data_IF_638042020611
#
_entry.id   IF_638042020611
#
_cell.length_a   1.000
_cell.length_b   1.000
_cell.length_c   1.000
_cell.angle_alpha   90.00
_cell.angle_beta   90.00
_cell.angle_gamma   90.00
#
_symmetry.space_group_name_H-M   'P 1'
#
loop_
_entity.id
_entity.type
_entity.pdbx_description
1 polymer ?
#
# COMPACT_ATOMS: atom_id res chain seq x y z
N UNK A 1 -10.99 -11.94 -1.09
CA UNK A 1 -9.86 -12.55 -1.98
C UNK A 1 -9.67 -13.90 -1.37
N UNK A 2 -9.86 -14.89 -2.68
CA UNK A 2 -9.61 -16.22 -2.90
C UNK A 2 -7.90 -16.59 -1.69
N UNK A 3 -8.15 -17.85 -1.33
CA UNK A 3 -7.23 -18.31 -0.65
C UNK A 3 -5.93 -18.69 -1.61
N UNK A 4 -6.38 -18.43 -2.85
CA UNK A 4 -5.13 -18.36 -3.99
C UNK A 4 -4.54 -17.27 -4.14
N UNK A 5 -5.26 -16.59 -4.17
CA UNK A 5 -4.86 -14.95 -4.18
C UNK A 5 -3.77 -14.37 -2.86
N UNK A 6 -4.68 -14.86 -1.78
CA UNK A 6 -3.64 -14.59 -0.73
C UNK A 6 -2.30 -15.39 -0.68
N UNK A 7 -2.28 -16.19 -1.16
CA UNK A 7 -0.92 -17.14 -1.42
C UNK A 7 0.12 -16.22 -2.26
N UNK A 8 -0.52 -16.12 -3.41
CA UNK A 8 0.09 -15.52 -4.05
C UNK A 8 0.59 -13.87 -3.33
N UNK A 9 -0.11 -13.54 -3.34
CA UNK A 9 0.34 -12.01 -2.08
C UNK A 9 1.50 -12.12 -1.33
N UNK A 10 1.53 -13.27 -0.54
CA UNK A 10 2.17 -13.44 0.95
C UNK A 10 3.36 -14.14 0.10
N UNK A 11 3.67 -15.15 -0.74
CA UNK A 11 4.61 -15.56 -1.36
C UNK A 11 5.23 -14.21 -1.98
N UNK A 12 4.89 -13.69 -2.75
CA UNK A 12 6.00 -12.71 -3.63
C UNK A 12 5.96 -11.47 -2.81
N UNK A 13 5.56 -11.20 -1.59
CA UNK A 13 5.78 -10.48 -0.49
C UNK A 13 6.82 -10.83 0.41
N UNK A 14 7.22 -12.31 0.53
CA UNK A 14 8.54 -12.86 1.41
C UNK A 14 9.50 -12.65 0.15
N UNK A 15 9.66 -12.70 -1.07
CA UNK A 15 10.66 -12.45 -1.86
C UNK A 15 11.17 -11.24 -1.63
N UNK A 16 10.19 -9.88 -1.50
CA UNK A 16 10.58 -8.63 -1.69
C UNK A 16 10.94 -8.19 -0.50
N UNK A 17 10.80 -8.87 0.58
CA UNK A 17 11.06 -8.60 1.97
C UNK A 17 12.41 -8.23 2.52
N UNK A 18 13.52 -9.47 1.71
CA UNK A 18 14.77 -9.08 1.66
C UNK A 18 15.27 -7.44 1.32
N UNK A 19 14.83 -7.24 0.40
CA UNK A 19 15.02 -6.18 -0.55
C UNK A 19 14.01 -4.86 0.07
N UNK A 20 13.84 -4.57 1.30
CA UNK A 20 12.58 -3.95 1.79
C UNK A 20 13.47 -2.29 1.48
N UNK A 21 14.00 -1.82 1.82
CA UNK A 21 14.95 -1.02 1.78
C UNK A 21 15.06 -0.25 0.24
N UNK A 22 15.75 -1.00 -0.75
CA UNK A 22 15.66 -1.02 -2.09
C UNK A 22 13.95 -0.71 -2.65
N UNK A 23 13.05 -1.63 -2.00
CA UNK A 23 11.84 -1.31 -2.30
C UNK A 23 11.21 -0.23 -2.15
N UNK A 24 11.07 0.00 -1.65
CA UNK A 24 10.92 1.34 -0.53
C UNK A 24 11.16 2.76 -1.74
N UNK A 25 13.10 2.73 -1.86
CA UNK A 25 13.47 3.79 -2.20
C UNK A 25 12.90 3.37 -3.52
N UNK A 26 12.58 2.93 -4.15
CA UNK A 26 12.22 2.42 -5.78
C UNK A 26 10.53 2.88 -5.37
N UNK A 27 9.91 2.70 -4.68
CA UNK A 27 8.53 3.27 -4.54
C UNK A 27 8.28 4.40 -4.37
N UNK A 28 8.71 4.96 -3.67
CA UNK A 28 8.96 6.67 -3.52
C UNK A 28 9.30 7.30 -4.25
N UNK A 29 10.34 6.87 -5.25
CA UNK A 29 11.33 7.24 -6.27
C UNK A 29 10.25 7.62 -7.45
N UNK A 30 9.41 6.36 -7.95
CA UNK A 30 8.25 6.29 -8.62
C UNK A 30 7.24 6.81 -8.81
N UNK A 31 6.82 7.47 -7.24
CA UNK A 31 5.76 7.95 -6.62
C UNK A 31 5.94 9.37 -6.48
N UNK A 32 6.26 9.75 -7.03
CA UNK A 32 7.20 11.12 -7.21
C UNK A 32 7.45 11.42 -8.44
N UNK A 33 7.54 10.55 -9.07
CA UNK A 33 7.71 10.45 -10.94
C UNK A 33 6.29 10.51 -11.55
N UNK A 34 5.33 10.10 -11.06
CA UNK A 34 4.21 10.11 -11.60
C UNK A 34 3.11 11.06 -10.51
N UNK A 35 3.14 11.58 -9.77
CA UNK A 35 2.56 12.45 -8.85
C UNK A 35 3.61 13.23 -7.66
N UNK A 36 4.46 14.37 -8.63
CA UNK A 36 5.33 15.24 -7.89
C UNK A 36 4.08 15.86 -6.95
N UNK A 37 3.14 16.33 -6.92
CA UNK A 37 2.28 16.57 -5.75
C UNK A 37 2.05 16.38 -4.34
N UNK A 38 2.56 15.05 -4.49
CA UNK A 38 2.46 14.24 -2.51
C UNK A 38 3.66 14.52 -2.09
N UNK A 39 4.79 14.96 -3.03
CA UNK A 39 6.20 15.22 -2.42
C UNK A 39 6.15 16.20 -1.51
N UNK A 40 5.48 17.49 -1.04
CA UNK A 40 5.62 18.12 -0.08
C UNK A 40 5.18 17.15 1.01
N UNK A 41 4.02 16.60 1.08
CA UNK A 41 3.60 15.68 1.96
C UNK A 41 4.50 14.91 2.94
N UNK A 42 5.57 14.11 2.60
CA UNK A 42 6.68 13.69 2.98
C UNK A 42 7.54 14.27 3.71
N UNK A 43 7.46 14.91 4.61
CA UNK A 43 8.48 15.95 5.64
C UNK A 43 9.41 15.78 6.31
N UNK A 44 9.54 14.33 6.75
CA UNK A 44 10.50 13.45 7.55
C UNK A 44 12.10 12.56 6.67
N UNK A 45 12.93 12.24 7.35
CA UNK A 45 13.32 11.00 7.03
C UNK A 45 12.78 10.22 6.44
N UNK A 46 13.10 10.04 4.68
CA UNK A 46 12.94 9.07 3.41
C UNK A 46 12.78 7.71 3.91
N UNK A 47 14.46 7.75 4.78
CA UNK A 47 14.76 5.93 5.20
C UNK A 47 13.69 5.48 6.20
N UNK A 48 13.49 6.50 7.15
CA UNK A 48 12.19 5.17 8.31
C UNK A 48 10.83 6.10 7.51
N UNK A 49 10.20 6.44 6.99
CA UNK A 49 9.25 6.45 6.21
C UNK A 49 9.13 4.87 5.47
N UNK A 50 9.91 4.97 4.47
CA UNK A 50 9.91 3.18 4.29
C UNK A 50 10.24 2.08 4.96
N UNK A 51 10.77 1.69 5.71
CA UNK A 51 10.95 1.80 7.15
C UNK A 51 9.47 1.26 7.49
N UNK A 52 8.58 2.23 7.77
CA UNK A 52 7.16 1.72 8.24
C UNK A 52 6.01 1.69 7.54
N UNK A 53 6.32 2.09 6.15
CA UNK A 53 5.44 1.42 4.81
C UNK A 53 5.63 0.30 4.92
N UNK A 54 7.06 -0.70 5.04
CA UNK A 54 7.48 -1.68 4.82
C UNK A 54 6.66 -2.60 5.78
N UNK A 55 6.87 -1.74 7.31
CA UNK A 55 6.26 -2.65 8.01
C UNK A 55 5.12 -2.47 8.06
N UNK A 56 3.93 -1.66 7.81
CA UNK A 56 2.42 -1.75 7.85
C UNK A 56 2.28 -2.57 6.30
N UNK A 57 2.84 -2.77 5.13
CA UNK A 57 2.33 -3.74 4.19
C UNK A 57 2.62 -5.22 5.28
N UNK A 58 3.94 -5.93 5.31
CA UNK A 58 4.07 -6.28 6.08
C UNK A 58 2.68 -7.42 7.13
N UNK A 59 2.47 -6.22 7.65
CA UNK A 59 0.99 -6.40 8.80
C UNK A 59 -0.23 -6.74 7.89
N UNK A 60 -0.55 -5.71 6.92
CA UNK A 60 -1.21 -6.16 5.92
C UNK A 60 -0.77 -7.16 5.10
N UNK A 61 -0.17 -8.06 4.70
CA UNK A 61 -0.18 -9.01 3.99
C UNK A 61 -0.12 -10.29 4.99
N UNK A 62 0.49 -10.06 6.08
CA UNK A 62 0.50 -11.42 7.10
C UNK A 62 -0.70 -11.42 7.52
N UNK A 63 -1.60 -10.32 7.36
CA UNK A 63 -3.02 -10.52 8.14
C UNK A 63 -4.18 -10.76 6.95
N UNK A 64 -3.96 -11.02 5.68
CA UNK A 64 -4.73 -10.80 4.90
C UNK A 64 -6.16 -12.32 4.88
N UNK A 65 -5.28 -13.43 5.61
CA UNK A 65 -6.26 -14.72 6.00
C UNK A 65 -7.47 -14.12 6.93
N UNK A 66 -7.04 -13.14 7.41
CA UNK A 66 -8.43 -12.87 9.02
C UNK A 66 -8.19 -11.16 8.97
N UNK A 67 -9.30 -10.87 8.55
CA UNK A 67 -8.57 -9.16 8.22
C UNK A 67 -9.34 -8.56 9.52
N UNK A 68 -10.02 -9.25 10.36
CA UNK A 68 -11.01 -8.10 11.20
C UNK A 68 -9.74 -7.46 12.20
N UNK A 69 -8.68 -7.82 12.63
CA UNK A 69 -7.92 -7.22 13.14
C UNK A 69 -6.88 -6.28 12.56
N UNK A 70 -6.99 -6.31 11.00
CA UNK A 70 -6.20 -5.51 10.12
C UNK A 70 -7.26 -4.35 9.76
N UNK A 71 -8.72 -4.63 9.99
CA UNK A 71 -9.55 -3.36 9.29
C UNK A 71 -9.75 -1.74 10.38
N UNK A 72 -9.51 -2.24 12.27
CA UNK A 72 -8.86 -1.25 12.54
C UNK A 72 -7.73 -0.16 12.54
N UNK A 73 -6.85 -1.11 12.33
CA UNK A 73 -5.11 -0.63 11.85
C UNK A 73 -5.43 0.57 10.63
N UNK A 74 -6.18 -0.23 9.45
CA UNK A 74 -5.91 0.68 8.03
C UNK A 74 -7.41 1.65 8.85
N UNK A 75 -7.92 1.21 9.46
CA UNK A 75 -8.98 2.83 9.23
C UNK A 75 -8.31 3.96 10.23
N UNK A 76 -7.28 3.54 10.92
CA UNK A 76 -6.64 4.52 11.91
C UNK A 76 -5.62 5.00 10.93
N UNK A 77 -4.59 4.71 10.19
CA UNK A 77 -3.59 4.74 9.12
C UNK A 77 -4.06 5.71 8.43
N UNK A 78 -5.67 5.38 7.64
CA UNK A 78 -6.59 6.46 7.13
C UNK A 78 -6.57 7.75 7.35
N UNK A 79 -7.47 7.73 8.75
CA UNK A 79 -7.61 8.87 9.31
C UNK A 79 -6.12 9.97 9.40
N UNK A 80 -4.87 9.41 9.70
CA UNK A 80 -3.18 9.84 9.78
C UNK A 80 -3.01 10.58 8.23
N UNK A 81 -3.15 9.87 7.43
CA UNK A 81 -3.08 10.18 5.99
C UNK A 81 -4.29 11.05 5.73
N UNK A 82 -4.96 11.41 6.00
CA UNK A 82 -5.98 13.10 6.05
C UNK A 82 -4.98 13.65 6.98
N UNK A 83 -4.75 14.01 8.02
CA UNK A 83 -4.09 14.84 8.67
C UNK A 83 -2.72 15.18 8.14
N UNK A 84 -2.02 14.45 7.25
CA UNK A 84 -0.84 14.24 6.29
C UNK A 84 -1.46 15.67 5.14
N UNK A 85 -2.38 15.52 4.82
CA UNK A 85 -2.68 15.93 3.52
C UNK A 85 -3.05 15.11 2.72
N UNK A 86 -3.17 13.78 2.83
CA UNK A 86 -3.13 13.39 1.60
C UNK A 86 -5.35 13.01 1.04
N UNK A 87 -5.32 12.89 0.04
CA UNK A 87 -6.72 13.27 -0.70
C UNK A 87 -6.67 11.48 -0.74
N UNK A 88 -8.35 11.44 -1.29
CA UNK A 88 -9.14 10.12 -1.86
C UNK A 88 -8.38 9.80 -3.01
N UNK A 89 -7.87 11.00 -4.42
CA UNK A 89 -7.23 10.86 -5.44
C UNK A 89 -5.56 10.38 -5.42
N UNK A 90 -5.07 10.56 -4.18
CA UNK A 90 -3.59 9.75 -3.68
C UNK A 90 -3.83 8.50 -4.13
N UNK A 91 -4.50 7.92 -3.68
CA UNK A 91 -4.36 6.13 -3.89
C UNK A 91 -4.28 5.57 -4.80
N UNK A 92 -4.58 6.07 -6.01
CA UNK A 92 -4.45 5.97 -7.45
C UNK A 92 -3.13 5.96 -7.48
N UNK A 93 -2.18 7.08 -7.90
CA UNK A 93 -0.78 6.57 -7.90
C UNK A 93 -0.23 6.34 -7.04
N UNK A 94 -0.07 5.70 -5.57
CA UNK A 94 0.19 4.99 -4.43
C UNK A 94 0.43 3.61 -5.41
N UNK A 95 -1.06 3.29 -4.98
CA UNK A 95 -1.21 1.85 -6.05
C UNK A 95 -0.29 1.63 -7.24
N UNK A 96 -0.11 2.63 -8.14
CA UNK A 96 0.74 2.15 -9.59
C UNK A 96 2.19 2.16 -9.27
N UNK A 97 2.43 2.92 -8.25
CA UNK A 97 3.94 3.13 -7.66
C UNK A 97 3.94 1.78 -7.29
N UNK A 98 3.61 0.94 -5.88
CA UNK A 98 3.08 -0.17 -5.45
C UNK A 98 3.59 -1.27 -6.45
N UNK A 99 2.43 -0.97 -7.36
CA UNK A 99 2.89 -2.21 -8.22
C UNK A 99 3.76 -2.42 -9.25
N UNK A 100 4.00 -1.08 -9.68
CA UNK A 100 5.78 -0.71 -10.43
C UNK A 100 6.76 -1.75 -9.64
N UNK A 101 6.99 -1.06 -8.50
CA UNK A 101 8.32 -2.02 -7.39
C UNK A 101 8.17 -2.83 -7.34
N UNK A 102 6.71 -3.82 -7.57
CA UNK A 102 6.75 -5.26 -7.44
C UNK A 102 7.13 -5.98 -8.49
N UNK A 103 7.07 -5.24 -9.70
CA UNK A 103 7.49 -5.56 -10.88
C UNK A 103 8.56 -5.76 -11.59
N UNK A 104 9.57 -4.39 -11.02
CA UNK A 104 11.00 -4.23 -10.97
C UNK A 104 11.78 -5.17 -9.81
N UNK A 105 11.00 -5.02 -8.63
CA UNK A 105 11.26 -6.08 -7.26
C UNK A 105 11.86 -7.56 -7.84
N UNK A 106 10.55 -8.12 -8.45
CA UNK A 106 10.12 -9.40 -8.33
C UNK A 106 10.91 -9.91 -10.12
N UNK A 107 10.15 -9.23 -11.29
CA UNK A 107 10.85 -9.57 -12.47
C UNK A 107 9.42 -10.66 -12.98
N UNK A 108 10.13 -11.63 -13.36
CA UNK A 108 9.47 -12.64 -13.52
C UNK A 108 8.54 -13.74 -12.99
N UNK A 109 8.95 -13.74 -11.97
CA UNK A 109 8.15 -14.16 -10.74
C UNK A 109 6.93 -12.99 -10.43
N UNK A 110 6.75 -12.10 -11.28
CA UNK A 110 5.65 -10.97 -11.00
C UNK A 110 4.56 -11.25 -12.36
N UNK A 111 4.20 -12.60 -12.46
CA UNK A 111 3.31 -13.34 -12.87
C UNK A 111 1.69 -12.50 -13.07
N UNK A 112 1.16 -12.38 -14.12
CA UNK A 112 -0.12 -12.20 -14.59
C UNK A 112 -1.16 -12.45 -13.22
N UNK A 113 -1.17 -13.89 -12.75
CA UNK A 113 -1.81 -13.95 -11.51
C UNK A 113 -1.37 -13.13 -9.97
N UNK A 114 -0.20 -13.19 -9.90
CA UNK A 114 0.40 -12.19 -8.77
C UNK A 114 0.39 -10.94 -8.97
N UNK A 115 0.27 -10.69 -10.44
CA UNK A 115 -0.20 -8.88 -10.40
C UNK A 115 -1.63 -8.57 -10.08
N UNK A 116 -2.53 -9.43 -10.14
CA UNK A 116 -4.02 -9.50 -10.25
C UNK A 116 -4.19 -9.92 -8.82
N UNK A 117 -3.94 -10.28 -7.99
CA UNK A 117 -3.81 -10.91 -6.54
C UNK A 117 -3.45 -9.44 -5.64
N UNK A 118 -2.54 -8.65 -6.34
CA UNK A 118 -2.09 -7.70 -5.67
C UNK A 118 -3.18 -6.18 -5.68
N UNK A 119 -3.61 -6.17 -6.57
CA UNK A 119 -4.40 -5.44 -7.35
C UNK A 119 -5.88 -5.06 -6.33
N UNK A 120 -6.04 -6.48 -6.24
CA UNK A 120 -7.22 -7.01 -5.50
C UNK A 120 -7.12 -6.92 -3.71
N UNK A 121 -6.18 -7.16 -3.48
CA UNK A 121 -5.49 -6.69 -1.97
C UNK A 121 -5.20 -5.24 -2.03
N UNK A 122 -4.70 -4.01 -2.82
CA UNK A 122 -4.52 -3.00 -2.79
C UNK A 122 -6.17 -2.61 -3.02
N UNK A 123 -7.24 -2.40 -3.69
CA UNK A 123 -8.35 -2.34 -3.86
C UNK A 123 -9.19 -2.24 -2.54
N UNK A 124 -8.82 -3.65 -1.67
CA UNK A 124 -9.73 -3.54 -0.93
C UNK A 124 -9.40 -2.60 0.31
N UNK A 125 -7.38 -3.11 0.52
CA UNK A 125 -7.71 -1.98 1.32
C UNK A 125 -7.44 -0.45 1.27
N UNK A 126 -7.43 0.11 0.14
CA UNK A 126 -8.03 1.57 -0.42
C UNK A 126 -9.06 1.70 0.20
N UNK A 127 -9.94 0.81 -0.49
CA UNK A 127 -11.51 1.36 -0.06
C UNK A 127 -11.71 1.30 1.21
N UNK A 128 -11.39 0.42 2.28
CA UNK A 128 -11.90 0.30 3.87
C UNK A 128 -10.58 1.94 4.23
N UNK A 129 -9.76 2.29 3.59
CA UNK A 129 -9.45 3.56 4.04
C UNK A 129 -9.89 4.58 3.78
N UNK A 130 -10.26 4.55 2.50
CA UNK A 130 -11.19 5.56 1.73
C UNK A 130 -12.53 5.90 2.47
N UNK A 131 -13.00 5.18 2.83
CA UNK A 131 -14.78 4.97 3.25
C UNK A 131 -14.04 5.18 5.02
N UNK A 132 -13.43 4.94 5.45
CA UNK A 132 -13.13 5.53 6.76
C UNK A 132 -12.36 6.73 6.98
N UNK A 133 -11.73 7.54 6.18
CA UNK A 133 -11.37 8.48 6.28
C UNK A 133 -12.37 9.53 5.39
N UNK A 134 -13.35 9.56 4.24
CA UNK A 134 -14.03 10.60 3.81
C UNK A 134 -15.45 10.45 3.81
N UNK A 135 -16.17 8.79 3.82
CA UNK A 135 -17.23 8.90 3.96
C UNK A 135 -17.57 9.35 5.46
N UNK A 136 -16.86 8.99 6.30
CA UNK A 136 -17.24 9.53 7.79
C UNK A 136 -17.53 10.99 8.02
N UNK A 137 -16.67 11.67 7.30
CA UNK A 137 -16.74 13.24 7.17
C UNK A 137 -17.97 13.63 6.63
N UNK A 138 -18.60 12.62 5.37
CA UNK A 138 -19.94 12.66 4.61
C UNK A 138 -21.13 12.41 5.36
N UNK A 139 -20.72 11.26 6.18
CA UNK A 139 -21.93 10.98 7.29
C UNK A 139 -22.35 12.18 8.40
N UNK A 140 -21.21 12.70 8.62
CA UNK A 140 -21.18 14.07 10.32
C UNK A 140 -22.40 14.82 9.29
N UNK A 141 -21.95 15.12 7.94
CA UNK A 141 -22.81 16.28 7.63
C UNK A 141 -24.46 15.74 7.76
#
# INVERSE_FOLDING_TARGET
MTPSEIDLVQTSFSKVAPIADQAAEMFYGRLFEIAPEVKPLFNGDMSEQGKKLMGTLAVVVNGLKDLEPIIPVAQNLAIRHVDYGVQAEHYGPVGAALIWTLEQGLGDAFDADTKAAWLTAYGTLSGVMIDAAYKSSEAAE
#
